data_IF_841268485650
#
_entry.id   IF_841268485650
#
_cell.length_a   1.000
_cell.length_b   1.000
_cell.length_c   1.000
_cell.angle_alpha   90.00
_cell.angle_beta   90.00
_cell.angle_gamma   90.00
#
_symmetry.space_group_name_H-M   'P 1'
#
loop_
_entity.id
_entity.type
_entity.pdbx_description
1 polymer ?
#
# COMPACT_ATOMS: atom_id res chain seq x y z
N UNK A 1 -65.90 -30.71 -17.04
CA UNK A 1 -66.61 -29.92 -15.93
C UNK A 1 -65.94 -28.53 -16.24
N UNK A 2 -66.45 -27.79 -16.92
CA UNK A 2 -67.10 -26.28 -17.15
C UNK A 2 -65.61 -25.35 -16.86
N UNK A 3 -65.32 -24.55 -17.41
CA UNK A 3 -65.73 -23.67 -18.13
C UNK A 3 -65.69 -22.53 -16.93
N UNK A 4 -64.79 -21.16 -17.36
CA UNK A 4 -64.99 -20.09 -18.24
C UNK A 4 -64.05 -18.78 -18.02
N UNK A 5 -63.13 -18.30 -19.07
CA UNK A 5 -62.91 -16.74 -19.04
C UNK A 5 -63.40 -15.70 -17.96
N UNK A 6 -62.71 -14.83 -18.10
CA UNK A 6 -62.33 -13.67 -19.26
C UNK A 6 -61.41 -12.19 -18.68
N UNK A 7 -60.68 -11.90 -18.93
CA UNK A 7 -60.37 -10.16 -19.84
C UNK A 7 -61.03 -9.08 -19.19
N UNK A 8 -60.75 -8.20 -19.19
CA UNK A 8 -59.43 -7.20 -20.00
C UNK A 8 -59.54 -6.23 -19.62
N UNK A 9 -58.57 -5.04 -19.36
CA UNK A 9 -58.13 -4.41 -19.71
C UNK A 9 -59.00 -2.63 -19.84
N UNK A 10 -58.58 -1.28 -19.74
CA UNK A 10 -58.92 -0.02 -20.35
C UNK A 10 -59.36 0.65 -19.49
N UNK A 11 -58.57 2.01 -19.15
CA UNK A 11 -58.41 3.33 -19.43
C UNK A 11 -59.62 4.39 -19.46
N UNK A 12 -59.68 5.66 -18.88
CA UNK A 12 -58.46 6.44 -19.71
C UNK A 12 -58.89 8.09 -18.69
N UNK A 13 -57.51 9.15 -19.11
CA UNK A 13 -57.99 10.13 -18.41
C UNK A 13 -58.86 10.61 -17.91
N UNK A 14 -58.72 11.40 -16.95
CA UNK A 14 -58.98 13.40 -16.89
C UNK A 14 -57.89 14.08 -16.38
N UNK A 15 -58.19 15.40 -17.15
CA UNK A 15 -57.52 16.59 -16.70
C UNK A 15 -57.71 17.96 -16.03
N UNK A 16 -57.18 18.48 -15.80
CA UNK A 16 -56.90 20.26 -15.57
C UNK A 16 -55.67 20.67 -14.70
N UNK A 17 -55.04 21.28 -15.32
CA UNK A 17 -55.02 22.90 -15.94
C UNK A 17 -54.75 23.99 -14.72
N UNK A 18 -53.54 24.63 -15.14
CA UNK A 18 -52.81 25.79 -15.12
C UNK A 18 -53.19 26.29 -13.00
N UNK A 19 -51.67 27.07 -13.23
CA UNK A 19 -51.42 28.27 -12.94
C UNK A 19 -50.03 28.45 -12.40
N UNK A 20 -48.99 29.45 -13.43
CA UNK A 20 -48.27 29.66 -13.28
C UNK A 20 -47.65 30.70 -11.89
N UNK A 21 -46.85 30.74 -11.72
CA UNK A 21 -45.83 31.23 -10.51
C UNK A 21 -44.28 31.26 -11.07
N UNK A 22 -43.72 32.05 -11.77
CA UNK A 22 -42.32 31.98 -11.84
C UNK A 22 -41.72 32.40 -11.04
N UNK A 23 -40.53 31.51 -10.19
CA UNK A 23 -39.64 32.27 -9.30
C UNK A 23 -38.52 32.22 -10.18
N UNK A 24 -37.94 33.52 -10.23
CA UNK A 24 -36.24 34.06 -10.98
C UNK A 24 -35.45 33.59 -10.16
N UNK A 25 -34.35 32.95 -11.08
CA UNK A 25 -32.74 32.89 -10.06
C UNK A 25 -32.19 33.92 -9.45
N UNK A 26 -31.77 34.29 -8.05
CA UNK A 26 -31.36 34.82 -7.59
C UNK A 26 -30.14 34.86 -7.31
N UNK A 27 -29.38 36.37 -7.90
CA UNK A 27 -28.30 36.34 -8.24
C UNK A 27 -27.06 36.15 -7.17
N UNK A 28 -25.53 35.51 -7.59
CA UNK A 28 -24.69 36.33 -6.95
C UNK A 28 -24.24 36.37 -5.84
N UNK A 29 -23.77 35.47 -4.95
CA UNK A 29 -22.99 35.67 -3.93
C UNK A 29 -21.73 34.29 -3.99
N UNK A 30 -21.00 34.81 -5.25
CA UNK A 30 -19.87 33.83 -5.00
C UNK A 30 -18.94 34.28 -4.01
N UNK A 31 -18.78 33.18 -3.04
CA UNK A 31 -17.80 33.44 -1.75
C UNK A 31 -16.29 33.31 -2.38
N UNK A 32 -15.68 34.57 -2.95
CA UNK A 32 -14.06 34.41 -3.50
C UNK A 32 -13.35 33.77 -2.29
N UNK A 33 -13.71 32.55 -2.12
CA UNK A 33 -12.24 31.73 -1.30
C UNK A 33 -11.31 31.77 -2.57
N UNK A 34 -10.45 32.81 -1.78
CA UNK A 34 -9.21 33.02 -2.93
C UNK A 34 -8.16 31.72 -2.95
N UNK A 35 -8.18 31.23 -3.87
CA UNK A 35 -7.19 29.85 -3.83
C UNK A 35 -5.89 30.10 -3.67
N UNK A 36 -5.25 29.28 -3.34
CA UNK A 36 -4.08 29.44 -3.39
C UNK A 36 -3.18 29.97 -4.07
N UNK A 37 -2.63 30.68 -4.44
CA UNK A 37 -2.33 31.29 -5.86
C UNK A 37 -1.26 29.93 -6.26
N UNK A 38 -1.60 29.81 -7.74
CA UNK A 38 -0.54 28.76 -8.43
C UNK A 38 0.94 28.80 -7.93
N UNK A 39 1.39 30.36 -7.47
CA UNK A 39 2.86 30.41 -7.48
C UNK A 39 3.03 29.87 -6.01
N UNK A 40 1.95 29.63 -4.72
CA UNK A 40 2.21 28.40 -3.52
C UNK A 40 2.28 27.38 -4.05
N UNK A 41 1.46 27.04 -4.75
CA UNK A 41 1.10 25.65 -5.12
C UNK A 41 2.52 24.59 -5.63
N UNK A 42 3.09 26.13 -6.95
CA UNK A 42 4.20 25.64 -6.97
C UNK A 42 5.24 25.76 -6.50
N UNK A 43 5.39 26.20 -5.79
CA UNK A 43 6.48 26.82 -4.45
C UNK A 43 6.49 25.43 -3.43
N UNK A 44 5.29 24.83 -3.01
CA UNK A 44 5.07 23.44 -2.29
C UNK A 44 4.80 22.34 -2.84
N UNK A 45 4.88 22.67 -4.11
CA UNK A 45 5.28 21.53 -5.42
C UNK A 45 6.70 21.16 -5.23
N UNK A 46 7.40 22.06 -5.26
CA UNK A 46 8.93 22.59 -5.70
C UNK A 46 9.63 22.20 -4.68
N UNK A 47 9.14 22.42 -3.05
CA UNK A 47 9.54 21.96 -1.97
C UNK A 47 8.92 20.70 -1.89
N UNK A 48 7.99 20.26 -1.94
CA UNK A 48 7.52 18.63 -2.00
C UNK A 48 8.47 18.14 -3.16
N UNK A 49 9.06 18.23 -3.85
CA UNK A 49 9.30 18.23 -4.75
C UNK A 49 11.27 18.00 -4.79
N UNK A 50 11.20 18.69 -4.16
CA UNK A 50 13.01 19.20 -3.81
C UNK A 50 13.38 18.18 -2.51
N UNK A 51 12.67 17.49 -2.01
CA UNK A 51 12.98 15.83 -1.43
C UNK A 51 12.34 15.30 -2.45
N UNK A 52 13.59 15.36 -3.41
CA UNK A 52 13.67 13.95 -4.26
C UNK A 52 14.17 12.82 -3.54
N UNK A 53 13.72 11.88 -3.31
CA UNK A 53 13.63 10.49 -2.50
C UNK A 53 14.81 9.51 -3.18
N UNK A 54 14.52 10.37 -4.42
CA UNK A 54 15.71 9.59 -5.84
C UNK A 54 16.15 10.38 -6.64
N UNK A 55 17.26 11.40 -5.85
CA UNK A 55 17.95 12.58 -6.48
C UNK A 55 18.96 12.04 -7.54
N UNK A 56 19.06 11.14 -8.12
CA UNK A 56 19.77 10.54 -9.15
C UNK A 56 19.57 9.65 -10.49
N UNK A 57 17.70 9.63 -9.97
CA UNK A 57 16.89 8.60 -10.92
C UNK A 57 17.78 7.07 -10.86
N UNK A 58 17.94 6.72 -9.61
CA UNK A 58 18.68 5.19 -8.90
C UNK A 58 17.57 4.30 -9.24
N UNK A 59 16.31 4.76 -8.87
CA UNK A 59 15.07 3.75 -8.68
C UNK A 59 14.64 3.17 -10.33
N UNK A 60 14.63 1.75 -10.60
CA UNK A 60 14.27 1.22 -11.21
C UNK A 60 13.29 1.41 -12.11
N UNK A 61 11.95 2.71 -11.50
CA UNK A 61 10.98 2.55 -12.17
C UNK A 61 10.86 3.92 -11.31
N UNK A 62 10.01 4.71 -12.64
CA UNK A 62 9.44 6.16 -12.62
C UNK A 62 8.56 6.32 -11.33
N UNK A 63 9.17 6.94 -10.39
CA UNK A 63 7.85 7.58 -8.92
C UNK A 63 6.88 8.63 -9.21
N UNK A 64 5.94 8.10 -9.38
CA UNK A 64 4.92 9.40 -9.39
C UNK A 64 4.39 10.33 -8.31
N UNK A 65 3.48 10.91 -7.89
CA UNK A 65 3.53 11.99 -6.91
C UNK A 65 3.35 10.90 -5.69
N UNK A 66 2.27 9.78 -5.77
CA UNK A 66 1.42 9.33 -4.78
C UNK A 66 3.20 8.05 -4.58
N UNK A 67 4.04 7.90 -4.78
CA UNK A 67 4.61 6.82 -4.45
C UNK A 67 6.02 7.96 -3.71
N UNK A 68 6.12 9.07 -3.98
CA UNK A 68 7.00 10.03 -3.38
C UNK A 68 6.64 10.39 -1.77
N UNK A 69 5.05 10.86 -1.70
CA UNK A 69 4.49 11.20 -0.75
C UNK A 69 3.81 10.07 0.39
N UNK A 70 4.71 8.47 -0.48
CA UNK A 70 4.04 7.50 0.69
C UNK A 70 5.47 7.08 0.84
N UNK A 71 6.29 6.97 0.19
CA UNK A 71 7.95 7.53 0.97
C UNK A 71 8.33 7.90 2.04
N UNK A 72 8.07 9.28 1.49
CA UNK A 72 8.34 10.49 2.91
C UNK A 72 7.25 10.27 4.22
N UNK A 73 6.25 9.60 3.97
CA UNK A 73 5.42 9.62 5.09
C UNK A 73 6.44 8.08 6.03
N UNK A 74 6.67 6.72 4.79
CA UNK A 74 7.61 5.77 5.48
C UNK A 74 8.51 6.28 6.07
N UNK A 75 9.41 7.28 5.60
CA UNK A 75 10.36 7.24 6.42
C UNK A 75 10.54 8.54 6.86
N UNK A 76 10.18 9.34 7.37
CA UNK A 76 9.53 10.41 8.83
C UNK A 76 8.59 9.66 9.61
N UNK A 77 7.54 9.17 9.57
CA UNK A 77 6.55 8.70 10.41
C UNK A 77 6.57 7.31 11.36
N UNK A 78 7.19 6.30 10.53
CA UNK A 78 7.53 4.63 10.57
C UNK A 78 8.68 4.31 11.14
N UNK A 79 10.09 5.06 10.56
CA UNK A 79 11.38 4.95 11.00
C UNK A 79 11.48 5.40 12.53
N UNK A 80 11.08 6.34 12.58
CA UNK A 80 10.97 7.25 13.92
C UNK A 80 10.48 6.24 15.20
N UNK A 81 9.03 6.44 14.87
CA UNK A 81 8.23 4.95 15.83
C UNK A 81 9.07 3.33 15.95
N UNK A 82 9.21 2.91 15.06
CA UNK A 82 10.18 1.61 15.20
C UNK A 82 11.21 1.13 15.83
N UNK A 83 12.54 2.45 15.20
CA UNK A 83 13.83 2.41 15.87
C UNK A 83 14.55 3.20 16.44
N UNK A 84 13.29 4.36 16.64
CA UNK A 84 13.97 5.62 17.94
C UNK A 84 15.18 6.34 17.35
N UNK A 85 15.45 7.74 17.75
CA UNK A 85 16.07 8.35 16.53
C UNK A 85 17.77 7.67 16.86
N UNK A 86 18.44 6.95 15.57
CA UNK A 86 19.78 6.78 16.21
C UNK A 86 20.74 7.99 15.78
N UNK A 87 21.57 8.16 16.66
CA UNK A 87 22.83 9.11 16.45
C UNK A 87 23.37 9.09 15.20
N UNK A 88 23.60 10.46 14.42
CA UNK A 88 24.35 10.51 13.20
C UNK A 88 25.76 9.16 13.28
N UNK A 89 25.74 9.14 11.92
CA UNK A 89 26.38 8.06 11.51
C UNK A 89 26.33 6.41 12.26
N UNK A 90 25.57 6.44 13.16
CA UNK A 90 25.36 4.88 13.72
C UNK A 90 24.39 3.71 12.61
N UNK A 91 24.21 2.88 13.13
CA UNK A 91 23.59 1.96 12.59
C UNK A 91 22.15 2.22 12.53
N UNK A 92 21.12 2.40 11.63
CA UNK A 92 19.82 2.65 11.64
C UNK A 92 19.20 1.05 10.94
N UNK A 93 18.27 0.13 11.36
CA UNK A 93 17.74 -0.51 10.60
C UNK A 93 16.72 -0.25 9.51
N UNK A 94 16.22 0.58 9.57
CA UNK A 94 15.18 1.30 8.53
C UNK A 94 16.13 1.29 7.36
N UNK A 95 17.38 1.99 7.49
CA UNK A 95 18.53 2.80 5.93
C UNK A 95 19.23 1.53 5.78
N UNK A 96 20.10 0.70 7.00
CA UNK A 96 21.06 -0.08 6.41
C UNK A 96 20.47 -1.53 6.18
N UNK A 97 19.18 -2.07 6.97
CA UNK A 97 18.53 -3.33 6.10
C UNK A 97 17.21 -3.09 5.60
N UNK A 98 16.12 -3.00 5.48
CA UNK A 98 14.90 -2.51 4.95
C UNK A 98 15.52 -1.85 4.00
N UNK A 99 15.56 -0.69 3.87
CA UNK A 99 15.52 0.09 2.96
C UNK A 99 16.16 -0.56 1.82
N UNK A 100 17.27 -1.18 1.54
CA UNK A 100 17.95 -1.66 0.36
C UNK A 100 17.18 -2.88 0.26
N UNK A 101 16.32 -4.10 1.34
CA UNK A 101 15.84 -5.05 0.68
C UNK A 101 14.85 -4.19 -0.10
N UNK A 102 14.09 -3.24 0.17
CA UNK A 102 12.47 -2.70 -0.40
C UNK A 102 13.08 -2.30 -1.81
N UNK A 103 13.92 -2.04 -1.79
CA UNK A 103 14.39 -0.91 -2.91
C UNK A 103 15.27 -2.07 -4.04
N UNK A 104 15.43 -3.45 -3.72
CA UNK A 104 15.83 -4.36 -4.88
C UNK A 104 15.05 -5.21 -5.75
N UNK A 105 13.91 -5.11 -5.44
CA UNK A 105 12.91 -5.65 -6.70
C UNK A 105 11.66 -4.55 -6.83
N UNK A 106 11.08 -4.84 -7.91
CA UNK A 106 9.65 -3.95 -7.28
C UNK A 106 8.30 -4.79 -7.01
N UNK A 107 8.69 -6.13 -6.13
CA UNK A 107 7.77 -6.29 -5.63
C UNK A 107 7.59 -6.08 -4.14
N UNK A 108 8.91 -6.29 -3.58
CA UNK A 108 9.69 -5.48 -2.54
C UNK A 108 9.00 -3.91 -2.15
N UNK A 109 9.01 -3.38 -2.96
CA UNK A 109 8.81 -1.32 -3.72
C UNK A 109 7.34 -1.99 -3.50
N UNK A 110 6.46 -2.64 -3.97
CA UNK A 110 5.15 -2.30 -4.07
C UNK A 110 4.74 -2.50 -2.56
N UNK A 111 5.21 -3.63 -1.96
CA UNK A 111 4.92 -4.27 -0.62
C UNK A 111 5.33 -3.36 0.56
N UNK A 112 6.34 -2.04 0.42
CA UNK A 112 6.89 -1.07 0.59
C UNK A 112 5.81 0.22 0.85
N UNK A 113 4.78 0.33 -0.39
CA UNK A 113 3.84 1.44 -0.83
C UNK A 113 2.57 0.89 -0.24
N UNK A 114 2.10 -0.42 0.27
CA UNK A 114 1.35 -1.00 0.69
C UNK A 114 1.48 -0.39 1.88
N UNK A 115 2.52 -0.82 2.78
CA UNK A 115 3.11 -0.76 4.07
C UNK A 115 2.29 0.92 4.46
N UNK A 116 3.00 1.81 3.78
CA UNK A 116 3.16 3.20 4.09
C UNK A 116 1.48 3.65 3.86
N UNK A 117 1.28 3.29 2.77
CA UNK A 117 -0.81 3.45 2.36
C UNK A 117 -1.46 3.33 3.62
N UNK A 118 -1.18 2.12 4.17
CA UNK A 118 -1.79 1.69 5.42
C UNK A 118 -1.57 2.07 6.33
N UNK A 119 -0.48 2.60 6.61
CA UNK A 119 0.25 3.02 8.00
C UNK A 119 -0.88 4.52 7.56
N UNK A 120 -0.62 5.26 6.68
CA UNK A 120 -1.28 6.85 6.06
C UNK A 120 -2.69 6.63 6.71
N UNK A 121 -3.03 5.42 6.00
CA UNK A 121 -4.98 6.29 6.20
C UNK A 121 -5.73 5.26 7.66
N UNK A 122 -4.50 4.80 8.28
CA UNK A 122 -4.69 4.56 9.55
C UNK A 122 -4.34 5.57 10.56
N UNK A 123 -3.39 6.49 10.73
CA UNK A 123 -3.24 8.05 10.67
C UNK A 123 -4.37 8.59 10.40
N UNK A 124 -5.07 8.71 9.52
CA UNK A 124 -6.18 9.36 9.12
C UNK A 124 -7.51 9.12 9.54
N UNK A 125 -7.28 8.03 10.46
CA UNK A 125 -9.11 7.41 11.37
C UNK A 125 -9.63 6.25 10.08
N UNK A 126 -8.79 5.81 9.43
CA UNK A 126 -9.46 4.52 8.49
C UNK A 126 -8.83 3.52 8.83
N UNK A 127 -9.84 2.29 8.92
CA UNK A 127 -9.59 1.01 9.13
C UNK A 127 -9.16 0.41 8.14
N UNK A 128 -9.35 0.45 6.26
CA UNK A 128 -8.44 -0.07 5.47
C UNK A 128 -7.91 0.73 4.28
N UNK A 129 -7.19 0.08 3.57
CA UNK A 129 -6.96 1.19 2.13
C UNK A 129 -6.53 0.60 1.28
N UNK A 130 -8.11 1.10 0.19
CA UNK A 130 -7.74 1.02 -1.44
C UNK A 130 -6.21 0.48 -1.69
N UNK A 131 -6.05 2.12 -1.82
CA UNK A 131 -4.26 2.24 -2.17
C UNK A 131 -3.61 1.64 -1.36
N UNK A 132 -3.28 0.89 -0.55
CA UNK A 132 -2.74 -0.17 0.20
C UNK A 132 -2.99 -1.31 -0.39
N UNK A 133 -3.96 -2.03 -0.65
CA UNK A 133 -4.86 -3.24 -1.21
C UNK A 133 -4.08 -3.46 -2.95
N UNK A 134 -4.22 -2.29 -3.47
CA UNK A 134 -3.75 -2.27 -5.10
C UNK A 134 -2.07 -2.59 -5.31
N UNK A 135 -1.67 -1.40 -4.29
CA UNK A 135 -0.17 -1.74 -4.33
C UNK A 135 0.25 -3.37 -3.44
N UNK A 136 -0.70 -4.07 -2.35
CA UNK A 136 -0.32 -5.24 -1.96
C UNK A 136 -0.57 -6.26 -3.03
N UNK A 137 -1.80 -6.33 -3.54
CA UNK A 137 -2.09 -6.93 -4.86
C UNK A 137 -0.62 -6.80 -5.55
N UNK A 138 -0.05 -5.90 -6.31
CA UNK A 138 0.62 -6.16 -7.55
C UNK A 138 1.83 -6.96 -7.05
N UNK A 139 2.13 -6.75 -5.68
CA UNK A 139 3.34 -6.94 -5.00
C UNK A 139 3.48 -8.34 -5.04
N UNK A 140 1.91 -9.70 -4.66
CA UNK A 140 1.22 -10.79 -4.86
C UNK A 140 1.64 -11.18 -6.12
N UNK A 141 1.38 -10.38 -7.26
CA UNK A 141 0.93 -10.48 -8.43
C UNK A 141 2.44 -10.81 -9.02
N UNK A 142 3.10 -9.93 -9.03
CA UNK A 142 4.81 -10.35 -8.93
C UNK A 142 5.26 -11.79 -8.31
N UNK A 143 5.39 -11.28 -7.18
CA UNK A 143 5.58 -12.90 -6.69
C UNK A 143 5.10 -14.08 -7.18
N UNK A 144 4.12 -14.13 -7.37
CA UNK A 144 3.38 -15.65 -8.25
C UNK A 144 3.76 -15.72 -9.30
N UNK A 145 3.89 -14.29 -10.39
CA UNK A 145 4.81 -14.55 -11.72
C UNK A 145 6.14 -15.14 -11.65
N UNK A 146 7.35 -15.32 -10.38
CA UNK A 146 8.62 -15.31 -10.51
C UNK A 146 8.39 -16.95 -9.70
N UNK A 147 7.53 -17.34 -8.87
CA UNK A 147 7.26 -18.04 -8.55
C UNK A 147 6.85 -19.70 -9.38
N UNK A 148 6.66 -19.11 -10.76
CA UNK A 148 6.26 -19.88 -11.69
C UNK A 148 7.80 -20.55 -12.51
N UNK A 149 8.84 -20.06 -12.07
CA UNK A 149 10.31 -20.53 -12.48
C UNK A 149 11.02 -21.01 -11.23
N UNK A 150 11.40 -22.68 -10.54
CA UNK A 150 11.49 -22.99 -9.41
C UNK A 150 13.04 -22.38 -9.02
N UNK A 151 14.00 -22.40 -10.45
CA UNK A 151 15.14 -21.75 -9.98
C UNK A 151 15.36 -20.12 -9.24
N UNK A 152 14.00 -19.38 -10.17
CA UNK A 152 13.76 -18.12 -9.39
C UNK A 152 12.97 -17.75 -8.08
N UNK A 153 12.22 -18.60 -7.89
CA UNK A 153 11.60 -19.21 -6.80
C UNK A 153 11.87 -18.92 -5.36
N UNK A 154 13.31 -19.44 -5.57
CA UNK A 154 14.34 -19.60 -4.09
C UNK A 154 14.85 -18.22 -4.53
N UNK A 155 14.99 -17.42 -4.92
CA UNK A 155 16.05 -16.28 -5.48
C UNK A 155 15.76 -14.86 -4.01
N UNK A 156 16.66 -14.30 -4.34
CA UNK A 156 16.93 -13.28 -2.44
C UNK A 156 15.77 -11.93 -2.91
N UNK A 157 15.14 -11.80 -4.34
CA UNK A 157 13.96 -11.09 -4.80
C UNK A 157 13.00 -11.36 -4.02
N UNK A 158 12.92 -13.18 -4.56
CA UNK A 158 11.28 -13.42 -3.96
C UNK A 158 11.37 -13.34 -2.20
N UNK A 159 12.26 -13.82 -1.55
CA UNK A 159 12.18 -13.92 -0.05
C UNK A 159 12.14 -12.10 0.33
N UNK A 160 12.63 -11.14 -0.10
CA UNK A 160 12.84 -10.08 0.42
C UNK A 160 11.46 -9.81 0.02
N UNK A 161 10.65 -9.76 -0.84
CA UNK A 161 9.40 -9.43 -1.29
C UNK A 161 8.22 -10.08 -0.62
N UNK A 162 8.23 -11.32 0.07
CA UNK A 162 7.32 -12.44 0.89
C UNK A 162 7.77 -11.71 2.12
N UNK A 163 9.25 -11.62 2.46
CA UNK A 163 9.06 -11.13 3.77
C UNK A 163 8.68 -9.70 4.63
N UNK A 164 8.54 -8.24 3.14
CA UNK A 164 7.87 -7.35 3.31
C UNK A 164 6.69 -7.44 3.66
N UNK A 165 5.69 -8.67 2.43
CA UNK A 165 4.75 -8.69 2.60
C UNK A 165 3.98 -9.71 4.18
N UNK A 166 5.29 -10.10 4.12
CA UNK A 166 4.43 -11.07 6.36
C UNK A 166 4.57 -9.67 6.99
N UNK A 167 5.60 -8.91 6.87
CA UNK A 167 5.66 -7.38 7.45
C UNK A 167 3.88 -6.86 7.22
N UNK A 168 3.53 -6.63 6.07
CA UNK A 168 2.61 -6.49 5.75
C UNK A 168 0.76 -6.94 6.72
N UNK A 169 1.41 -8.59 6.41
CA UNK A 169 0.27 -8.92 7.03
C UNK A 169 -0.04 -8.71 8.45
N UNK A 170 1.06 -8.84 9.01
CA UNK A 170 1.33 -8.85 10.67
C UNK A 170 0.81 -7.70 11.34
N UNK A 171 0.50 -6.46 10.16
CA UNK A 171 0.22 -5.17 10.65
C UNK A 171 -1.31 -4.67 10.11
N UNK A 172 -1.45 -5.22 9.24
CA UNK A 172 -2.62 -4.90 8.34
C UNK A 172 -4.03 -5.87 8.03
N UNK A 173 -2.98 -7.09 7.97
CA UNK A 173 -3.84 -8.57 7.25
C UNK A 173 -4.49 -8.76 8.30
N UNK A 174 -4.70 -10.63 7.99
CA UNK A 174 -5.50 -11.29 8.96
C UNK A 174 -4.30 -12.18 9.05
N UNK A 175 -4.37 -13.12 10.13
CA UNK A 175 -3.83 -13.96 11.12
C UNK A 175 -4.04 -15.27 9.63
N UNK A 176 -4.76 -15.65 9.00
CA UNK A 176 -5.04 -16.28 8.25
C UNK A 176 -3.46 -16.43 6.80
N UNK A 177 -3.56 -14.85 6.52
CA UNK A 177 -2.79 -14.85 4.79
C UNK A 177 -1.43 -14.80 5.77
N UNK A 178 -0.83 -14.39 7.19
CA UNK A 178 0.26 -14.70 7.72
C UNK A 178 0.45 -15.95 7.88
N UNK A 179 -0.56 -16.83 8.09
CA UNK A 179 0.19 -17.77 8.12
C UNK A 179 0.39 -18.87 6.87
N UNK A 180 -0.33 -18.30 5.79
CA UNK A 180 -0.27 -18.69 4.69
C UNK A 180 1.25 -18.27 4.15
N UNK A 181 1.13 -16.84 3.94
CA UNK A 181 2.46 -16.45 3.44
C UNK A 181 3.64 -16.65 4.44
N UNK A 182 3.57 -17.12 5.87
CA UNK A 182 5.10 -17.43 6.42
C UNK A 182 5.23 -18.95 5.99
N UNK A 183 4.13 -19.72 6.02
CA UNK A 183 5.04 -21.53 5.46
C UNK A 183 4.83 -21.16 4.13
N UNK A 184 4.87 -20.47 3.55
CA UNK A 184 4.88 -19.95 1.91
C UNK A 184 6.77 -19.79 1.87
N UNK A 185 7.54 -18.99 3.02
CA UNK A 185 8.28 -18.62 3.44
C UNK A 185 9.57 -19.66 3.85
N UNK A 186 8.98 -20.61 4.83
CA UNK A 186 9.55 -21.83 5.43
C UNK A 186 9.72 -22.87 4.50
N UNK A 187 8.91 -22.98 3.34
CA UNK A 187 9.08 -23.63 1.93
C UNK A 187 10.24 -23.25 1.26
N UNK A 188 9.96 -22.09 0.95
CA UNK A 188 11.33 -21.53 0.03
C UNK A 188 12.74 -21.56 0.76
N UNK A 189 12.81 -21.26 1.76
CA UNK A 189 13.83 -21.22 2.85
C UNK A 189 14.37 -22.96 2.95
N UNK A 190 13.60 -23.65 2.75
CA UNK A 190 13.71 -24.91 2.69
C UNK A 190 14.82 -25.67 1.66
N UNK A 191 13.81 -25.58 0.88
CA UNK A 191 14.23 -25.52 -0.61
C UNK A 191 15.55 -25.01 -1.05
N UNK A 192 16.01 -23.80 -0.72
CA UNK A 192 17.14 -23.14 -0.63
C UNK A 192 18.40 -23.67 0.15
N UNK A 193 18.46 -24.65 0.89
CA UNK A 193 19.01 -25.07 1.76
C UNK A 193 19.06 -24.42 3.09
N UNK A 194 18.02 -23.34 3.55
CA UNK A 194 17.90 -22.88 4.96
C UNK A 194 18.33 -21.87 5.30
N UNK A 195 18.53 -21.28 6.37
CA UNK A 195 18.98 -20.17 6.55
C UNK A 195 20.28 -19.64 6.32
N UNK A 196 21.30 -20.73 6.24
CA UNK A 196 22.67 -20.22 6.22
C UNK A 196 22.94 -20.47 4.47
N UNK A 197 22.13 -20.94 3.65
CA UNK A 197 22.26 -20.44 2.05
C UNK A 197 21.73 -19.11 2.32
N UNK A 198 21.23 -18.27 2.73
CA UNK A 198 21.41 -16.72 3.05
C UNK A 198 22.79 -15.78 3.57
N UNK A 199 23.61 -16.19 3.53
CA UNK A 199 24.89 -15.88 4.13
C UNK A 199 25.48 -14.95 3.44
N UNK A 200 25.60 -14.87 2.11
CA UNK A 200 26.37 -13.73 1.18
C UNK A 200 25.15 -12.69 1.05
N UNK A 201 23.62 -12.81 1.46
CA UNK A 201 22.76 -11.43 1.94
C UNK A 201 22.73 -11.46 3.51
N UNK A 202 23.50 -10.55 4.02
CA UNK A 202 23.69 -11.11 5.65
C UNK A 202 22.19 -10.21 6.13
N UNK A 203 21.45 -9.08 4.92
CA UNK A 203 20.18 -8.40 5.44
C UNK A 203 18.84 -9.12 5.75
N UNK A 204 19.01 -10.23 4.18
CA UNK A 204 17.99 -11.10 4.33
C UNK A 204 18.12 -12.45 5.09
N UNK A 205 19.36 -12.62 5.19
CA UNK A 205 19.41 -13.47 6.46
C UNK A 205 19.12 -12.86 8.04
N UNK A 206 19.62 -11.56 8.76
CA UNK A 206 19.48 -10.69 9.67
C UNK A 206 17.66 -10.82 9.62
N UNK A 207 16.71 -10.39 8.80
CA UNK A 207 15.38 -10.30 8.53
C UNK A 207 14.74 -11.73 9.17
N UNK A 208 15.15 -12.56 8.01
CA UNK A 208 14.87 -13.68 8.21
C UNK A 208 14.67 -14.34 9.74
N UNK A 209 15.81 -14.12 10.23
CA UNK A 209 16.20 -15.11 11.61
C UNK A 209 14.76 -13.79 12.68
N UNK A 210 14.61 -12.61 12.00
CA UNK A 210 13.85 -12.21 12.98
C UNK A 210 12.15 -12.56 12.83
N UNK A 211 11.92 -13.38 11.40
CA UNK A 211 10.66 -13.60 11.48
C UNK A 211 10.50 -15.18 12.18
N UNK A 212 11.55 -15.62 12.52
CA UNK A 212 10.98 -17.52 12.83
C UNK A 212 10.42 -16.98 14.00
N UNK A 213 9.59 -18.37 14.27
CA UNK A 213 9.28 -18.41 15.26
C UNK A 213 9.14 -18.22 16.79
N UNK A 214 10.12 -18.24 17.03
CA UNK A 214 11.19 -17.86 18.39
C UNK A 214 11.54 -16.34 18.48
N UNK A 215 10.97 -15.47 17.80
CA UNK A 215 11.11 -14.41 18.09
C UNK A 215 9.20 -13.56 18.25
N UNK A 216 8.63 -13.57 19.44
CA UNK A 216 7.25 -12.87 19.08
C UNK A 216 7.89 -11.34 19.57
N UNK A 217 7.99 -10.72 18.53
CA UNK A 217 8.11 -9.38 17.87
C UNK A 217 6.39 -8.93 19.02
N UNK A 218 6.74 -8.15 20.25
CA UNK A 218 5.31 -7.12 20.73
C UNK A 218 4.96 -6.79 19.73
N UNK A 219 3.52 -6.97 19.77
CA UNK A 219 2.91 -6.36 18.79
C UNK A 219 2.89 -4.41 19.17
N UNK A 220 3.53 -3.65 18.61
CA UNK A 220 3.23 -2.24 18.46
C UNK A 220 2.23 -2.13 17.96
N UNK A 221 0.94 -2.46 18.48
CA UNK A 221 -0.55 -1.85 18.18
C UNK A 221 -0.54 -0.04 18.13
N UNK A 222 -0.61 0.72 17.04
CA UNK A 222 -1.13 1.69 17.28
C UNK A 222 -2.40 1.98 17.25
#
# INVERSE_FOLDING_TARGET
MSDENSESSSSVLNTNASSDTALKPNNERQSDLEGIPYQIFSGVNLALGSSRLDPFDQLPMKLSVVHHKLLHHWFSAHAAMTFGPSPDGAFSPMRDVWLPLDLSNPASFNALMALSAAHLSRMQGFSQSEVALEFKSEAVRIVQLWMQDPERAVSDDVLAAILRLLTFERYWGTEAEWIIHHKGLMNLLGARGGIAALSSNWRLELTTFLWAPHFSFPLLRC
#
